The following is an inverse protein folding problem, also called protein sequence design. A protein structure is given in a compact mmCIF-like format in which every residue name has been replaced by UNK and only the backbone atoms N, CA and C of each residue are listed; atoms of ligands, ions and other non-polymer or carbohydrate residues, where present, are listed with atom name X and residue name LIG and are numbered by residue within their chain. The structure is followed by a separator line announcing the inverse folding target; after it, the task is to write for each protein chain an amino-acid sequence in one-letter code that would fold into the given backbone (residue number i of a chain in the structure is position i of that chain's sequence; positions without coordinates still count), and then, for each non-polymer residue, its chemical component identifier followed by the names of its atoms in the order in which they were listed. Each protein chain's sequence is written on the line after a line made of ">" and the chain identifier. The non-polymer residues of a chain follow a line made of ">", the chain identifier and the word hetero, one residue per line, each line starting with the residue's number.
data_IF_450708624346
#
_entry.id   IF_450708624346
#
_cell.length_a   1.000
_cell.length_b   1.000
_cell.length_c   1.000
_cell.angle_alpha   90.00
_cell.angle_beta   90.00
_cell.angle_gamma   90.00
#
_symmetry.space_group_name_H-M   'P 1'
#
loop_
_entity.id
_entity.type
_entity.pdbx_description
1 polymer ?
#
# COMPACT_ATOMS: atom_id res chain seq x y z
N UNK A 1 -14.71 -11.55 -2.08
CA UNK A 1 -14.95 -10.63 -3.51
C UNK A 1 -15.79 -9.52 -2.93
N UNK A 2 -15.19 -8.35 -3.24
CA UNK A 2 -15.83 -7.54 -2.90
C UNK A 2 -16.98 -6.79 -3.59
N UNK A 3 -18.71 -6.38 -3.17
CA UNK A 3 -19.33 -6.63 -4.11
C UNK A 3 -19.55 -5.32 -5.20
N UNK A 4 -18.77 -3.90 -4.63
CA UNK A 4 -18.60 -2.64 -5.19
C UNK A 4 -17.76 -3.02 -6.22
N UNK A 5 -16.91 -4.07 -6.24
CA UNK A 5 -16.15 -4.02 -7.99
C UNK A 5 -16.83 -5.02 -8.96
N UNK A 6 -17.93 -5.77 -8.58
CA UNK A 6 -18.61 -6.43 -9.55
C UNK A 6 -20.01 -5.39 -10.45
N UNK A 7 -20.28 -4.74 -9.38
CA UNK A 7 -21.10 -3.15 -10.20
C UNK A 7 -20.49 -2.61 -11.25
N UNK A 8 -19.19 -2.34 -10.80
CA UNK A 8 -18.07 -1.48 -11.82
C UNK A 8 -18.14 -2.39 -13.03
N UNK A 9 -17.71 -3.31 -13.05
CA UNK A 9 -17.15 -4.00 -14.50
C UNK A 9 -18.39 -4.06 -15.48
N UNK A 10 -19.75 -4.03 -14.89
CA UNK A 10 -20.92 -3.79 -15.68
C UNK A 10 -21.24 -2.17 -16.20
N UNK A 11 -20.57 -1.37 -15.88
CA UNK A 11 -20.83 0.13 -16.76
C UNK A 11 -20.00 0.47 -17.85
N UNK A 12 -20.39 0.95 -19.09
CA UNK A 12 -19.94 1.15 -20.06
C UNK A 12 -18.78 2.45 -19.86
N UNK A 13 -17.58 2.08 -19.83
CA UNK A 13 -16.28 3.30 -19.54
C UNK A 13 -15.33 2.88 -18.84
N UNK A 14 -13.94 2.47 -19.43
CA UNK A 14 -12.85 2.16 -19.39
C UNK A 14 -12.27 2.50 -17.65
N UNK A 15 -13.16 3.40 -17.16
CA UNK A 15 -12.60 3.77 -15.93
C UNK A 15 -11.49 4.79 -16.02
N UNK A 16 -11.01 4.97 -17.20
CA UNK A 16 -9.81 5.81 -17.09
C UNK A 16 -9.71 7.26 -16.23
N UNK A 17 -11.03 8.16 -16.19
CA UNK A 17 -10.93 9.03 -15.11
C UNK A 17 -10.66 8.63 -14.17
N UNK A 18 -11.27 7.52 -13.10
CA UNK A 18 -11.22 7.14 -11.47
C UNK A 18 -9.95 6.64 -11.66
N UNK A 19 -8.87 6.06 -12.99
CA UNK A 19 -7.83 5.47 -12.71
C UNK A 19 -6.68 6.88 -12.67
N UNK A 20 -7.27 7.53 -13.29
CA UNK A 20 -5.92 8.90 -13.25
C UNK A 20 -6.16 9.50 -11.86
N UNK A 21 -7.61 10.00 -11.34
CA UNK A 21 -7.82 10.67 -9.95
C UNK A 21 -7.23 9.72 -8.85
N UNK A 22 -7.89 8.27 -9.01
CA UNK A 22 -6.56 7.33 -8.20
C UNK A 22 -5.51 7.60 -8.00
N UNK A 23 -4.37 7.32 -9.19
CA UNK A 23 -2.95 7.91 -9.40
C UNK A 23 -2.62 8.90 -8.92
N UNK A 24 -3.73 9.91 -9.09
CA UNK A 24 -3.13 11.73 -8.07
C UNK A 24 -3.68 11.42 -6.44
N UNK A 25 -4.74 10.56 -6.38
CA UNK A 25 -4.82 10.56 -4.71
C UNK A 25 -3.55 9.67 -4.17
N UNK A 26 -2.72 8.68 -4.48
CA UNK A 26 -2.02 7.67 -4.23
C UNK A 26 -0.37 8.41 -4.61
N UNK A 27 -0.24 9.34 -5.71
CA UNK A 27 0.83 10.47 -5.73
C UNK A 27 0.68 11.38 -4.07
N UNK A 28 -0.01 11.92 -3.74
CA UNK A 28 -0.91 12.75 -2.72
C UNK A 28 -0.37 12.24 -1.49
N UNK A 29 -1.10 11.18 -1.00
CA UNK A 29 -0.60 10.37 0.15
C UNK A 29 0.78 9.94 0.08
N UNK A 30 1.30 9.95 -1.09
CA UNK A 30 2.55 9.50 -1.01
C UNK A 30 3.55 10.47 -0.39
N UNK A 31 3.01 11.70 -1.03
CA UNK A 31 4.07 12.85 -0.72
C UNK A 31 3.67 13.42 0.99
N UNK A 32 2.53 13.14 1.04
CA UNK A 32 1.93 13.45 2.55
C UNK A 32 2.84 12.35 3.24
N UNK A 33 2.93 11.40 2.90
CA UNK A 33 4.04 10.33 3.95
C UNK A 33 5.44 10.55 3.93
N UNK A 34 5.98 11.03 2.96
CA UNK A 34 6.88 11.17 2.78
C UNK A 34 7.53 12.67 3.44
N UNK A 35 7.00 13.50 3.60
CA UNK A 35 6.47 15.16 4.19
C UNK A 35 6.68 14.73 5.83
N UNK A 36 5.77 13.50 6.43
CA UNK A 36 5.81 13.18 7.91
C UNK A 36 7.19 12.47 8.73
N UNK A 37 7.66 11.75 7.58
CA UNK A 37 9.20 11.01 8.09
C UNK A 37 10.40 11.97 8.90
N UNK A 38 10.53 13.29 8.84
CA UNK A 38 11.33 13.74 9.22
C UNK A 38 11.00 13.55 11.06
N UNK A 39 9.85 13.53 11.06
CA UNK A 39 9.12 13.32 12.27
C UNK A 39 9.23 12.25 13.01
N UNK A 40 9.40 10.89 12.17
CA UNK A 40 9.26 9.68 12.83
C UNK A 40 10.46 9.47 13.83
N UNK A 41 10.79 8.66 15.12
CA UNK A 41 11.55 8.45 15.44
C UNK A 41 12.40 7.45 14.90
N UNK A 42 13.91 7.55 14.32
CA UNK A 42 14.76 6.57 13.93
C UNK A 42 14.86 5.43 15.05
N UNK A 43 14.08 5.12 16.07
CA UNK A 43 14.04 4.17 17.39
C UNK A 43 14.04 2.72 16.29
N UNK A 44 15.43 1.43 16.86
CA UNK A 44 14.73 0.56 16.99
C UNK A 44 13.48 -0.04 16.62
N UNK A 45 13.31 -1.38 16.16
CA UNK A 45 11.95 -1.97 16.41
C UNK A 45 12.11 -3.01 17.95
N UNK A 46 11.02 -2.02 18.39
CA UNK A 46 10.76 -3.02 19.70
C UNK A 46 10.84 -4.80 19.32
N UNK A 47 11.06 -5.51 20.22
CA UNK A 47 11.24 -7.16 20.26
C UNK A 47 9.74 -7.34 19.73
N UNK A 48 8.50 -7.03 20.21
CA UNK A 48 7.23 -7.16 20.40
C UNK A 48 7.01 -6.78 18.12
N UNK A 49 7.70 -5.80 17.93
CA UNK A 49 7.60 -5.41 16.56
C UNK A 49 8.38 -5.89 15.53
N UNK A 50 9.49 -6.33 16.12
CA UNK A 50 10.55 -7.55 15.36
C UNK A 50 8.94 -9.37 14.79
N UNK A 51 9.06 -9.31 16.04
CA UNK A 51 8.34 -10.66 16.29
C UNK A 51 7.14 -10.51 15.31
N UNK A 52 6.09 -9.12 15.21
CA UNK A 52 5.01 -9.28 14.14
C UNK A 52 5.75 -9.02 12.75
N UNK A 53 6.41 -8.05 12.81
CA UNK A 53 7.35 -8.47 11.46
C UNK A 53 7.90 -9.46 10.61
N UNK A 54 8.35 -10.61 11.48
CA UNK A 54 8.64 -11.73 11.19
C UNK A 54 7.41 -12.73 11.07
N UNK A 55 6.92 -12.66 11.99
CA UNK A 55 5.08 -13.24 12.10
C UNK A 55 4.65 -13.44 10.58
N UNK A 56 4.48 -11.51 9.82
CA UNK A 56 3.76 -11.26 8.72
C UNK A 56 4.49 -11.23 7.59
N UNK A 57 6.29 -12.13 7.50
CA UNK A 57 6.86 -12.45 6.28
C UNK A 57 6.62 -14.21 6.03
N UNK A 58 6.80 -14.86 7.20
CA UNK A 58 6.04 -15.62 7.41
C UNK A 58 4.61 -16.18 6.29
N UNK A 59 3.45 -15.34 6.77
CA UNK A 59 2.33 -15.80 6.55
C UNK A 59 2.19 -15.24 5.16
N UNK A 60 2.46 -14.53 4.34
CA UNK A 60 2.70 -13.96 3.57
C UNK A 60 3.96 -12.89 3.22
N UNK A 61 4.84 -13.93 2.54
CA UNK A 61 6.35 -12.65 2.23
C UNK A 61 6.38 -11.82 1.14
N UNK A 62 5.00 -11.92 0.41
CA UNK A 62 4.85 -11.19 -1.18
C UNK A 62 4.37 -9.95 -0.90
N UNK A 63 3.00 -9.97 -0.17
CA UNK A 63 2.40 -8.86 0.48
C UNK A 63 3.72 -8.04 1.27
N UNK A 64 4.51 -8.38 2.52
CA UNK A 64 5.26 -7.94 3.35
C UNK A 64 6.69 -7.54 3.12
N UNK A 65 7.44 -8.14 1.95
CA UNK A 65 8.83 -7.90 1.05
C UNK A 65 9.34 -6.38 1.25
N UNK A 66 8.80 -5.30 0.62
CA UNK A 66 8.76 -4.25 1.15
C UNK A 66 9.34 -3.59 2.61
N UNK A 67 8.58 -4.00 3.53
CA UNK A 67 8.53 -3.86 4.90
C UNK A 67 9.87 -4.65 6.13
N UNK A 68 9.94 -5.99 5.21
CA UNK A 68 10.22 -7.40 6.25
C UNK A 68 12.02 -7.00 6.89
N UNK A 69 12.56 -6.28 6.06
CA UNK A 69 13.94 -6.17 6.27
C UNK A 69 13.85 -4.51 7.46
N UNK A 70 12.74 -3.93 7.30
CA UNK A 70 13.07 -2.72 8.44
C UNK A 70 13.75 -2.92 9.78
N UNK A 71 14.34 -1.73 9.98
CA UNK A 71 15.05 -1.83 11.47
C UNK A 71 14.62 -0.67 12.47
N UNK A 72 13.28 0.19 11.91
CA UNK A 72 12.99 1.46 12.74
C UNK A 72 11.62 1.30 12.03
N UNK A 73 10.42 2.11 12.81
CA UNK A 73 9.55 2.49 12.33
C UNK A 73 9.41 3.52 11.04
N UNK A 74 10.18 4.31 11.13
CA UNK A 74 11.11 5.30 9.92
C UNK A 74 11.31 4.82 8.66
N UNK A 75 12.07 3.32 8.90
CA UNK A 75 11.79 2.38 7.74
C UNK A 75 10.48 1.94 6.82
N UNK A 76 9.77 1.38 8.26
CA UNK A 76 8.47 1.13 7.58
C UNK A 76 7.63 1.41 7.14
N UNK A 77 7.78 3.36 7.49
CA UNK A 77 6.51 4.18 7.02
C UNK A 77 7.55 4.70 5.14
N UNK A 78 8.79 4.78 5.37
CA UNK A 78 9.29 5.38 4.38
C UNK A 78 9.32 3.92 2.88
N UNK A 79 8.92 2.64 3.48
CA UNK A 79 8.74 1.89 2.62
C UNK A 79 7.48 1.48 1.83
N UNK A 80 6.74 1.93 2.90
CA UNK A 80 4.97 2.43 2.76
C UNK A 80 4.86 3.44 1.91
N UNK A 81 5.58 4.40 2.48
CA UNK A 81 5.60 5.82 0.80
C UNK A 81 5.70 5.37 -0.07
N UNK A 82 6.88 4.63 0.01
CA UNK A 82 7.34 4.15 -1.85
C UNK A 82 6.35 3.23 -2.27
N UNK A 83 5.95 2.08 -1.76
CA UNK A 83 4.57 1.28 -2.23
C UNK A 83 3.31 2.38 -2.49
N UNK A 84 2.94 2.69 -1.70
CA UNK A 84 1.62 3.74 -1.86
C UNK A 84 2.21 5.10 -3.66
N UNK A 85 3.28 4.89 -4.03
CA UNK A 85 3.58 5.61 -4.74
C UNK A 85 3.57 4.64 -5.86
N UNK A 86 4.16 3.37 -5.93
CA UNK A 86 3.64 2.43 -6.96
C UNK A 86 2.40 2.14 -6.93
N UNK A 87 1.59 2.27 -6.22
CA UNK A 87 0.32 2.07 -6.16
C UNK A 87 0.06 3.92 -7.80
N UNK A 88 0.52 5.04 -7.78
CA UNK A 88 0.16 5.73 -7.99
C UNK A 88 0.42 5.18 -9.54
N UNK A 89 1.88 4.99 -9.67
CA UNK A 89 2.12 4.30 -11.26
C UNK A 89 1.33 3.56 -12.00
N UNK A 90 1.20 2.22 -10.70
CA UNK A 90 -0.07 1.18 -11.38
C UNK A 90 -1.45 2.11 -11.64
N UNK A 91 -1.91 2.83 -11.49
CA UNK A 91 -3.25 3.42 -11.36
C UNK A 91 -3.25 4.33 -12.66
N UNK A 92 -1.86 4.64 -12.57
CA UNK A 92 -2.29 5.78 -13.94
C UNK A 92 -1.74 4.95 -15.16
N UNK A 93 -1.20 3.68 -14.83
CA UNK A 93 -1.07 2.68 -16.44
C UNK A 93 -2.29 2.06 -16.47
N UNK A 94 -3.17 2.31 -15.41
CA UNK A 94 -4.24 1.16 -15.75
C UNK A 94 -5.77 2.27 -16.46
N UNK A 95 -5.25 3.31 -16.65
CA UNK A 95 -6.60 4.50 -17.64
C UNK A 95 -6.65 4.07 -18.46
N UNK A 96 -5.78 3.39 -19.10
CA UNK A 96 -5.73 3.05 -20.79
C UNK A 96 -6.50 1.65 -21.11
N UNK A 97 -6.91 0.57 -19.79
CA UNK A 97 -6.93 -0.27 -20.15
C UNK A 97 -8.46 -1.11 -19.59
N UNK A 98 -8.96 -2.28 -21.11
CA UNK A 98 -10.03 -2.83 -21.02
C UNK A 98 -10.57 -3.24 -19.48
N UNK A 99 -9.27 -4.01 -19.03
CA UNK A 99 -9.70 -5.03 -17.69
C UNK A 99 -8.95 -4.57 -16.79
N UNK A 100 -8.39 -2.97 -16.94
CA UNK A 100 -7.83 -2.33 -15.26
C UNK A 100 -8.23 -2.49 -13.80
N UNK A 101 -9.86 -2.99 -13.75
CA UNK A 101 -10.08 -3.19 -12.66
C UNK A 101 -9.61 -4.71 -12.20
N UNK A 102 -9.71 -5.72 -12.79
CA UNK A 102 -9.12 -7.17 -12.65
C UNK A 102 -7.40 -7.02 -12.11
N UNK A 103 -7.04 -6.04 -12.98
CA UNK A 103 -5.82 -6.29 -12.87
C UNK A 103 -5.21 -5.35 -11.78
N UNK A 104 -6.02 -4.29 -11.38
CA UNK A 104 -5.43 -3.48 -9.86
C UNK A 104 -6.08 -4.46 -8.78
N UNK A 105 -7.01 -5.38 -8.72
CA UNK A 105 -7.80 -5.75 -7.77
C UNK A 105 -6.71 -6.46 -6.72
N UNK A 106 -5.95 -7.20 -7.17
CA UNK A 106 -5.31 -7.61 -6.11
C UNK A 106 -4.08 -6.90 -5.67
N UNK A 107 -3.32 -6.17 -6.52
CA UNK A 107 -2.65 -4.89 -5.65
C UNK A 107 -3.37 -4.24 -4.86
N UNK A 108 -4.35 -3.98 -5.04
CA UNK A 108 -5.27 -3.19 -4.19
C UNK A 108 -5.41 -4.04 -2.50
N UNK A 109 -5.73 -4.98 -2.67
CA UNK A 109 -5.53 -6.15 -2.01
C UNK A 109 -4.60 -6.25 -0.60
N UNK A 110 -3.54 -6.43 -1.48
CA UNK A 110 -1.91 -6.37 -1.01
C UNK A 110 -1.66 -5.05 -0.38
N UNK A 111 -2.36 -4.28 -0.73
CA UNK A 111 -1.86 -2.54 -0.51
C UNK A 111 -2.41 -2.63 1.06
N UNK A 112 -3.74 -2.33 0.91
CA UNK A 112 -4.56 -2.64 2.22
C UNK A 112 -3.98 -3.17 3.41
N UNK A 113 -4.01 -4.91 2.76
CA UNK A 113 -2.98 -5.39 4.56
C UNK A 113 -1.84 -4.98 4.58
N UNK A 114 -0.74 -4.19 3.52
CA UNK A 114 0.58 -3.48 4.25
C UNK A 114 -0.30 -2.85 5.18
N UNK A 115 -1.07 -1.76 4.52
CA UNK A 115 -1.77 -0.66 4.94
C UNK A 115 -1.99 -0.62 6.71
N UNK A 116 -2.86 -1.75 6.69
CA UNK A 116 -3.04 -2.63 8.19
C UNK A 116 -2.12 -2.61 9.02
N UNK A 117 -0.93 -3.64 8.21
CA UNK A 117 0.18 -4.56 9.20
C UNK A 117 0.62 -2.62 9.81
N UNK A 118 1.29 -1.60 8.86
CA UNK A 118 1.78 -0.62 9.08
C UNK A 118 1.27 -0.10 10.48
N UNK A 119 0.03 0.29 10.19
CA UNK A 119 -0.96 0.81 11.60
C UNK A 119 -0.91 -0.06 12.68
N UNK A 120 -0.95 -1.69 12.68
CA UNK A 120 -0.85 -2.36 13.79
C UNK A 120 0.12 -2.92 14.54
N UNK A 121 1.73 -2.72 13.51
CA UNK A 121 3.23 -2.26 14.26
C UNK A 121 3.22 -1.14 15.00
N UNK A 122 3.07 -0.23 14.56
CA UNK A 122 2.96 1.18 15.08
C UNK A 122 2.07 1.22 16.64
N UNK A 123 1.30 1.00 16.78
CA UNK A 123 0.10 0.31 18.09
C UNK A 123 0.95 -0.93 18.78
N UNK A 124 1.95 -1.30 18.12
CA UNK A 124 2.76 -2.21 19.08
C UNK A 124 3.83 -2.05 19.71
N UNK A 125 4.52 -0.55 19.97
CA UNK A 125 5.24 0.51 20.64
C UNK A 125 4.80 -0.12 22.41
#
# INVERSE_FOLDING_TARGET
>A
MIEGLRERELLPGSGAEQFQQAARLFADAANKMEAVLPFVPEEELSQRQFAYLTQLQADDGQTYASISESKSLKDVYRSFANVTRQMSDVAGSLAGQENAFRAISPQLIAYFRLADSVVALQERR
#
